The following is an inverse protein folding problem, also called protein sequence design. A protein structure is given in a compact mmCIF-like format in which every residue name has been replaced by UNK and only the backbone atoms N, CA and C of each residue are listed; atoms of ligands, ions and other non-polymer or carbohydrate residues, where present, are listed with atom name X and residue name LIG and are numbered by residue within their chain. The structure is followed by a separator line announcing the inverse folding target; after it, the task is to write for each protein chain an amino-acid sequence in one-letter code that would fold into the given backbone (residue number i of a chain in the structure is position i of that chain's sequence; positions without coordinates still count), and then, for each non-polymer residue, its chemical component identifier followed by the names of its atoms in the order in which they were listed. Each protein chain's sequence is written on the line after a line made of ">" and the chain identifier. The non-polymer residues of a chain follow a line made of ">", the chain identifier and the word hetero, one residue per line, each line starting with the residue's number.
data_IF_119088146660
#
_entry.id   IF_119088146660
#
_cell.length_a   1.000
_cell.length_b   1.000
_cell.length_c   1.000
_cell.angle_alpha   90.00
_cell.angle_beta   90.00
_cell.angle_gamma   90.00
#
_symmetry.space_group_name_H-M   'P 1'
#
loop_
_entity.id
_entity.type
_entity.pdbx_description
1 polymer ?
#
# COMPACT_ATOMS: atom_id res chain seq x y z
N UNK A 1 -14.27 -20.66 14.33
CA UNK A 1 -14.83 -19.25 12.87
C UNK A 1 -14.17 -17.83 13.40
N UNK A 2 -13.10 -17.29 13.44
CA UNK A 2 -13.46 -15.85 13.77
C UNK A 2 -14.79 -15.32 13.09
N UNK A 3 -15.05 -14.00 13.99
CA UNK A 3 -16.47 -12.97 13.45
C UNK A 3 -15.84 -12.20 12.31
N UNK A 4 -16.72 -12.03 11.33
CA UNK A 4 -16.31 -10.80 10.59
C UNK A 4 -15.40 -9.62 11.09
N UNK A 5 -15.92 -9.15 11.95
CA UNK A 5 -15.18 -7.95 12.55
C UNK A 5 -13.36 -8.15 12.83
N UNK A 6 -13.34 -9.56 13.41
CA UNK A 6 -12.12 -10.22 13.84
C UNK A 6 -11.64 -10.09 12.91
N UNK A 7 -11.53 -10.21 11.87
CA UNK A 7 -11.41 -10.72 10.31
C UNK A 7 -11.11 -9.65 9.66
N UNK A 8 -11.87 -9.01 9.60
CA UNK A 8 -11.59 -7.15 9.07
C UNK A 8 -10.89 -6.36 10.05
N UNK A 9 -10.27 -6.67 11.43
CA UNK A 9 -9.50 -5.53 12.37
C UNK A 9 -8.15 -6.27 11.85
N UNK A 10 -8.24 -8.06 11.78
CA UNK A 10 -7.11 -8.79 11.15
C UNK A 10 -6.18 -8.29 10.12
N UNK A 11 -6.53 -7.71 9.30
CA UNK A 11 -6.75 -7.90 7.56
C UNK A 11 -6.20 -5.83 8.18
N UNK A 12 -6.34 -5.29 8.86
CA UNK A 12 -6.33 -4.04 8.98
C UNK A 12 -4.65 -3.95 9.72
N UNK A 13 -4.63 -4.85 10.33
CA UNK A 13 -3.33 -4.97 10.75
C UNK A 13 -2.23 -5.43 10.10
N UNK A 14 -2.52 -6.50 9.21
CA UNK A 14 -1.61 -6.73 8.17
C UNK A 14 -0.99 -6.17 6.80
N UNK A 15 -1.54 -4.81 7.00
CA UNK A 15 -1.28 -3.55 6.09
C UNK A 15 -0.72 -2.61 7.07
N UNK A 16 -1.07 -2.48 8.33
CA UNK A 16 -0.38 -1.51 8.37
C UNK A 16 1.44 -0.97 8.90
N UNK A 17 2.19 -2.50 8.69
CA UNK A 17 3.78 -2.07 8.76
C UNK A 17 4.01 -1.51 7.50
N UNK A 18 3.50 -1.62 6.07
CA UNK A 18 3.18 -0.68 5.00
C UNK A 18 2.85 0.39 5.02
N UNK A 19 1.81 0.90 5.89
CA UNK A 19 1.22 2.20 6.06
C UNK A 19 2.76 3.23 6.50
N UNK A 20 2.89 2.55 7.69
CA UNK A 20 3.84 3.05 9.06
C UNK A 20 5.63 3.86 7.98
N UNK A 21 5.71 2.80 7.25
CA UNK A 21 6.68 2.79 6.47
C UNK A 21 6.69 3.69 5.55
N UNK A 22 5.37 3.78 5.07
CA UNK A 22 5.29 5.02 4.05
C UNK A 22 4.86 6.68 4.78
N UNK A 23 4.12 6.27 5.92
CA UNK A 23 4.32 7.50 6.95
C UNK A 23 5.47 8.58 7.07
N UNK A 24 6.87 7.55 7.57
CA UNK A 24 8.03 7.85 7.92
C UNK A 24 8.77 7.27 7.01
N UNK A 25 9.13 7.58 5.57
CA UNK A 25 9.27 6.75 4.33
C UNK A 25 10.59 6.15 4.58
N UNK A 26 10.81 4.98 4.35
CA UNK A 26 12.15 4.34 4.44
C UNK A 26 12.23 3.45 2.93
N UNK A 27 12.64 3.47 2.30
CA UNK A 27 12.68 2.61 0.83
C UNK A 27 12.62 1.07 0.78
N UNK A 28 13.74 0.90 2.30
CA UNK A 28 13.97 -0.08 1.90
C UNK A 28 13.22 -1.22 3.28
N UNK A 29 12.91 -0.85 3.66
CA UNK A 29 11.60 -0.82 4.51
C UNK A 29 10.35 -1.21 3.83
N UNK A 30 10.26 -0.21 3.28
CA UNK A 30 8.60 -0.24 2.68
C UNK A 30 8.72 -1.67 1.15
N UNK A 31 10.16 -1.38 0.44
CA UNK A 31 10.00 -2.78 0.26
C UNK A 31 10.18 -4.29 0.53
N UNK A 32 10.49 -4.41 1.65
CA UNK A 32 10.19 -5.55 1.90
C UNK A 32 8.97 -5.54 3.08
N UNK A 33 8.06 -4.47 3.61
CA UNK A 33 6.83 -4.33 3.98
C UNK A 33 6.03 -5.04 2.86
N UNK A 34 6.16 -4.80 1.87
CA UNK A 34 5.69 -5.18 0.34
C UNK A 34 5.59 -6.88 0.36
N UNK A 35 7.11 -6.96 0.45
CA UNK A 35 7.40 -8.32 0.14
C UNK A 35 7.14 -9.02 1.15
N UNK A 36 6.72 -9.07 2.66
CA UNK A 36 6.11 -9.77 3.43
C UNK A 36 4.30 -9.70 3.41
N UNK A 37 3.93 -8.83 2.83
CA UNK A 37 2.44 -9.02 2.42
C UNK A 37 1.58 -9.02 1.60
N UNK A 38 2.65 -9.03 0.32
CA UNK A 38 1.88 -9.86 -0.96
C UNK A 38 1.89 -10.78 -1.50
N UNK A 39 1.44 -11.36 -1.94
CA UNK A 39 1.23 -12.61 -3.06
C UNK A 39 2.30 -12.50 -4.09
N UNK A 40 3.64 -13.51 -4.46
CA UNK A 40 4.24 -12.90 -5.16
C UNK A 40 3.80 -12.61 -6.68
N UNK A 41 2.40 -13.18 -6.90
CA UNK A 41 1.83 -12.52 -8.27
C UNK A 41 0.60 -11.59 -8.53
N UNK A 42 0.79 -11.06 -6.49
CA UNK A 42 -0.43 -10.00 -6.77
C UNK A 42 0.07 -8.56 -7.81
N UNK A 43 -1.06 -8.59 -8.09
CA UNK A 43 -1.48 -7.64 -9.21
C UNK A 43 -1.73 -5.51 -8.57
N UNK A 44 -0.98 -5.36 -8.62
CA UNK A 44 -1.67 -3.79 -8.44
C UNK A 44 -1.58 -3.05 -9.96
N UNK A 45 -2.99 -2.45 -9.55
CA UNK A 45 -3.60 -1.71 -10.79
C UNK A 45 -3.61 0.16 -10.28
N UNK A 46 -3.06 1.04 -10.65
CA UNK A 46 -3.12 1.92 -10.86
C UNK A 46 -3.44 2.74 -11.64
N UNK A 47 -4.32 3.87 -11.52
CA UNK A 47 -4.95 5.13 -12.68
C UNK A 47 -3.38 5.30 -13.93
N UNK A 48 -4.51 5.52 -14.95
CA UNK A 48 -3.69 5.92 -16.34
C UNK A 48 -2.81 7.32 -15.58
N UNK A 49 -2.04 7.49 -16.05
CA UNK A 49 -0.70 6.62 -16.86
C UNK A 49 -0.31 5.04 -16.67
N UNK A 50 -0.04 5.05 -15.25
CA UNK A 50 1.13 4.23 -14.36
C UNK A 50 0.67 2.45 -14.99
N UNK A 51 -0.73 2.47 -15.03
CA UNK A 51 -1.20 0.99 -15.68
C UNK A 51 -1.34 0.22 -14.43
N UNK A 52 -0.55 -1.18 -14.84
CA UNK A 52 -0.50 -2.30 -14.26
C UNK A 52 0.84 -3.23 -13.75
N UNK A 53 0.85 -3.61 -12.45
CA UNK A 53 2.42 -3.79 -12.30
C UNK A 53 1.69 -5.42 -11.55
N UNK A 54 2.69 -6.67 -11.82
CA UNK A 54 2.34 -7.52 -11.94
C UNK A 54 3.88 -8.16 -10.75
N UNK A 55 3.38 -8.99 -9.09
CA UNK A 55 4.48 -8.53 -7.93
C UNK A 55 4.66 -7.66 -7.31
N UNK A 56 5.24 -7.34 -6.38
CA UNK A 56 5.54 -6.17 -5.26
C UNK A 56 6.51 -5.56 -6.11
N UNK A 57 7.57 -5.81 -6.39
CA UNK A 57 8.94 -5.42 -7.03
C UNK A 57 8.84 -4.40 -8.03
N UNK A 58 7.64 -5.10 -9.28
CA UNK A 58 7.29 -4.15 -9.97
C UNK A 58 6.38 -3.03 -9.93
N UNK A 59 6.00 -3.54 -8.80
CA UNK A 59 4.93 -2.44 -8.70
C UNK A 59 5.79 -1.16 -8.02
N UNK A 60 6.66 -1.54 -6.91
CA UNK A 60 7.78 -0.38 -5.96
C UNK A 60 8.53 -0.15 -6.91
N UNK A 61 9.45 -0.52 -7.92
CA UNK A 61 9.96 0.16 -8.90
C UNK A 61 9.38 1.12 -9.93
N UNK A 62 8.33 0.53 -10.52
CA UNK A 62 7.59 1.21 -11.28
C UNK A 62 6.73 2.45 -10.66
N UNK A 63 6.26 2.66 -9.72
CA UNK A 63 5.16 3.78 -9.59
C UNK A 63 5.75 4.09 -7.64
N UNK A 64 6.67 3.09 -6.70
CA UNK A 64 6.84 4.15 -5.53
C UNK A 64 8.55 4.96 -5.57
N UNK A 65 9.07 4.23 -5.93
CA UNK A 65 10.71 4.44 -6.23
C UNK A 65 10.77 5.63 -6.99
N UNK A 66 10.03 5.94 -8.29
CA UNK A 66 10.07 7.28 -8.96
C UNK A 66 9.46 8.44 -8.70
N UNK A 67 8.75 8.01 -7.37
CA UNK A 67 7.96 9.08 -6.87
C UNK A 67 8.75 9.47 -5.48
N UNK A 68 9.57 8.90 -4.93
CA UNK A 68 10.18 9.22 -3.99
C UNK A 68 11.42 9.64 -4.31
N UNK A 69 11.88 9.31 -5.91
CA UNK A 69 12.60 10.17 -6.47
C UNK A 69 12.67 11.43 -6.53
N UNK A 70 11.55 11.88 -6.86
CA UNK A 70 10.78 13.19 -7.44
C UNK A 70 10.66 14.04 -6.16
N UNK A 71 10.27 13.41 -4.59
CA UNK A 71 9.87 13.94 -3.42
C UNK A 71 11.37 13.24 -2.45
N UNK A 72 12.10 14.02 -2.17
CA UNK A 72 13.01 12.88 -1.02
C UNK A 72 12.42 12.79 0.21
N UNK A 73 11.35 13.67 0.51
CA UNK A 73 10.81 13.47 1.52
C UNK A 73 9.22 13.13 1.80
N UNK A 74 9.19 11.88 0.84
CA UNK A 74 7.68 11.77 0.19
C UNK A 74 7.38 11.05 1.34
N UNK A 75 6.10 11.43 1.99
CA UNK A 75 5.26 10.63 2.80
C UNK A 75 3.59 9.99 2.28
N UNK A 76 3.20 9.55 2.43
CA UNK A 76 2.03 9.05 2.60
C UNK A 76 0.88 9.03 3.98
N UNK A 77 -0.09 10.25 4.20
CA UNK A 77 -0.62 10.15 5.34
C UNK A 77 -1.99 9.62 4.97
N UNK A 78 -2.16 8.72 5.62
CA UNK A 78 -4.06 8.18 5.62
C UNK A 78 -4.73 9.14 6.60
N UNK A 79 -6.40 9.15 5.85
CA UNK A 79 -6.87 9.63 7.10
C UNK A 79 -7.87 8.66 7.36
N UNK A 80 -8.30 7.74 6.49
CA UNK A 80 -9.37 6.93 7.18
C UNK A 80 -9.12 5.23 6.57
N UNK A 81 -9.27 4.66 7.73
CA UNK A 81 -9.01 2.92 7.30
C UNK A 81 -9.58 2.23 7.74
N UNK A 82 -10.40 1.44 6.56
CA UNK A 82 -11.55 0.67 6.66
C UNK A 82 -10.81 -0.66 6.04
N UNK A 83 -12.19 -1.95 6.47
CA UNK A 83 -11.79 -3.05 6.08
C UNK A 83 -13.23 -3.52 5.84
N UNK A 84 -14.01 -4.85 5.18
CA UNK A 84 -15.31 -4.98 5.16
C UNK A 84 -15.04 -6.52 4.21
N UNK A 85 -16.36 -7.13 3.84
CA UNK A 85 -16.02 -8.53 2.93
C UNK A 85 -16.52 -7.91 1.58
N UNK A 86 -16.42 -8.31 0.53
CA UNK A 86 -17.08 -8.41 -0.72
C UNK A 86 -18.19 -8.98 -0.63
N UNK A 87 -18.86 -8.88 -1.68
CA UNK A 87 -19.84 -9.68 -2.46
C UNK A 87 -19.88 -10.92 -2.51
N UNK A 88 -18.50 -11.19 -2.84
CA UNK A 88 -17.74 -12.37 -3.50
C UNK A 88 -17.51 -13.47 -2.60
N UNK A 89 -17.43 -13.50 -1.32
CA UNK A 89 -16.31 -14.33 -0.45
C UNK A 89 -15.16 -13.40 0.04
N UNK A 90 -15.16 -12.35 -0.60
CA UNK A 90 -13.49 -12.00 -0.34
C UNK A 90 -13.55 -11.16 0.73
N UNK A 91 -12.23 -10.27 1.35
CA UNK A 91 -12.14 -9.47 2.12
C UNK A 91 -11.32 -8.38 1.42
N UNK A 92 -11.91 -6.83 2.17
CA UNK A 92 -11.13 -5.44 1.37
C UNK A 92 -10.06 -4.72 2.55
N UNK A 93 -9.56 -3.82 1.99
CA UNK A 93 -8.74 -2.98 3.31
C UNK A 93 -8.63 -1.50 2.23
N UNK A 94 -9.23 -0.66 2.86
CA UNK A 94 -9.57 0.89 2.03
C UNK A 94 -8.85 1.52 2.62
N UNK A 95 -7.65 2.48 2.20
CA UNK A 95 -6.80 3.56 2.99
C UNK A 95 -7.58 5.11 2.28
N UNK A 96 -8.47 5.79 2.38
CA UNK A 96 -8.14 7.08 2.11
C UNK A 96 -6.96 7.75 2.42
N UNK A 97 -6.63 9.15 1.42
CA UNK A 97 -5.38 9.92 1.94
C UNK A 97 -4.88 10.55 1.13
N UNK A 98 -3.73 10.88 1.13
CA UNK A 98 -3.16 11.47 0.48
C UNK A 98 -1.21 11.50 0.46
N UNK A 99 -0.83 11.57 -0.79
CA UNK A 99 1.07 11.78 -0.92
C UNK A 99 1.20 12.74 -0.42
N UNK A 100 2.39 13.26 -0.12
CA UNK A 100 3.22 15.04 -0.22
C UNK A 100 4.72 14.75 0.44
N UNK A 101 5.09 15.54 0.12
CA UNK A 101 6.39 16.27 -0.42
C UNK A 101 6.78 17.25 -1.07
N UNK A 102 8.41 17.55 -1.12
CA UNK A 102 8.73 18.55 -1.49
C UNK A 102 9.19 18.01 -3.21
N UNK A 103 9.09 18.64 -3.83
CA UNK A 103 9.16 18.46 -5.62
C UNK A 103 10.76 18.99 -5.62
N UNK A 104 11.90 18.20 -6.36
CA UNK A 104 12.59 18.68 -6.68
C UNK A 104 13.06 18.91 -8.40
N UNK A 105 11.08 19.44 -8.95
CA UNK A 105 11.25 19.88 -10.41
C UNK A 105 9.69 19.57 -10.98
#
# INVERSE_FOLDING_TARGET
>A
MASGAERHSRNKALIAPWRAVLYDFEPTAARGALDALCAPDALFRLSHPLGDFVGAEAYFNGAIAPLADAWPDLERRDFIVMAGACDNDGDWVGCGGFYTGTSLG
#
